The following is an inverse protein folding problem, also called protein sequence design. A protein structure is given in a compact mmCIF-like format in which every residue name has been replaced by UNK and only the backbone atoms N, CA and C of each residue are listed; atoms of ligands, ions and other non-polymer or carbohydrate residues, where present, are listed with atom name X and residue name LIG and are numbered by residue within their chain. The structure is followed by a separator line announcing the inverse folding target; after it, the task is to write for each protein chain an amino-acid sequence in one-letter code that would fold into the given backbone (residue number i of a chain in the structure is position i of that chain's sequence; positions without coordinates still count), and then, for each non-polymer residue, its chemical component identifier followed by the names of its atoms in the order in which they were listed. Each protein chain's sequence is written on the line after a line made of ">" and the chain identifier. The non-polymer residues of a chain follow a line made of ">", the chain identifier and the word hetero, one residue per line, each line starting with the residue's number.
data_IF_347089182526
#
_entry.id   IF_347089182526
#
_cell.length_a   1.000
_cell.length_b   1.000
_cell.length_c   1.000
_cell.angle_alpha   90.00
_cell.angle_beta   90.00
_cell.angle_gamma   90.00
#
_symmetry.space_group_name_H-M   'P 1'
#
loop_
_entity.id
_entity.type
_entity.pdbx_description
1 polymer ?
#
# COMPACT_ATOMS: atom_id res chain seq x y z
N UNK A 1 -21.95 -14.79 -17.67
CA UNK A 1 -22.12 -13.49 -16.62
C UNK A 1 -21.29 -12.19 -17.11
N UNK A 2 -21.23 -11.43 -17.33
CA UNK A 2 -20.09 -10.24 -17.89
C UNK A 2 -20.40 -9.98 -15.92
N UNK A 3 -19.08 -10.56 -15.51
CA UNK A 3 -19.03 -9.71 -13.90
C UNK A 3 -17.95 -8.34 -13.85
N UNK A 4 -19.04 -7.59 -14.33
CA UNK A 4 -18.63 -6.50 -13.90
C UNK A 4 -18.03 -6.42 -12.10
N UNK A 5 -16.88 -5.63 -12.21
CA UNK A 5 -16.57 -5.50 -10.62
C UNK A 5 -17.08 -4.43 -10.07
N UNK A 6 -17.50 -4.59 -8.84
CA UNK A 6 -17.74 -3.60 -8.19
C UNK A 6 -17.31 -1.80 -8.26
N UNK A 7 -18.01 -0.97 -7.99
CA UNK A 7 -17.64 0.36 -8.39
C UNK A 7 -16.81 0.34 -7.02
N UNK A 8 -16.68 -0.33 -5.91
CA UNK A 8 -15.53 -0.50 -4.60
C UNK A 8 -14.08 -1.25 -4.78
N UNK A 9 -14.30 -2.30 -6.05
CA UNK A 9 -13.27 -3.29 -6.36
C UNK A 9 -12.53 -2.06 -7.08
N UNK A 10 -13.31 -1.47 -8.11
CA UNK A 10 -12.70 -0.68 -9.40
C UNK A 10 -11.86 0.38 -8.68
N UNK A 11 -12.46 0.87 -7.82
CA UNK A 11 -11.48 1.98 -6.94
C UNK A 11 -10.28 1.88 -6.48
N UNK A 12 -10.44 0.33 -5.47
CA UNK A 12 -9.83 -0.11 -4.86
C UNK A 12 -8.62 -0.51 -5.69
N UNK A 13 -8.66 -1.12 -6.87
CA UNK A 13 -7.57 -1.83 -7.56
C UNK A 13 -6.74 -0.28 -8.89
N UNK A 14 -8.08 0.71 -8.79
CA UNK A 14 -7.11 2.06 -9.30
C UNK A 14 -5.83 2.20 -8.99
N UNK A 15 -6.16 2.53 -7.25
CA UNK A 15 -5.26 2.65 -5.98
C UNK A 15 -4.23 2.07 -5.79
N UNK A 16 -4.43 0.79 -6.18
CA UNK A 16 -2.97 -0.16 -5.56
C UNK A 16 -2.23 0.01 -6.88
N UNK A 17 -2.44 -0.47 -8.00
CA UNK A 17 -1.66 -0.01 -9.30
C UNK A 17 -1.00 1.89 -9.51
N UNK A 18 -1.52 2.88 -8.59
CA UNK A 18 -1.16 4.00 -8.38
C UNK A 18 0.00 3.52 -6.96
N UNK A 19 -0.64 2.98 -6.36
CA UNK A 19 0.42 2.51 -5.24
C UNK A 19 1.63 1.90 -5.35
N UNK A 20 1.87 1.11 -6.05
CA UNK A 20 2.79 0.17 -7.07
C UNK A 20 3.65 0.97 -7.67
N UNK A 21 2.73 1.96 -8.71
CA UNK A 21 3.45 2.86 -9.67
C UNK A 21 4.90 4.22 -8.28
N UNK A 22 4.10 4.22 -7.24
CA UNK A 22 4.46 5.26 -6.82
C UNK A 22 5.92 4.57 -6.08
N UNK A 23 5.52 3.09 -5.71
CA UNK A 23 6.45 2.59 -5.16
C UNK A 23 8.00 2.17 -5.54
N UNK A 24 7.37 2.18 -7.15
CA UNK A 24 8.65 1.82 -8.31
C UNK A 24 9.12 2.76 -8.24
N UNK A 25 8.53 4.36 -8.13
CA UNK A 25 8.98 5.47 -8.46
C UNK A 25 9.79 5.71 -7.19
N UNK A 26 9.66 5.38 -5.95
CA UNK A 26 10.54 5.49 -4.72
C UNK A 26 11.51 4.78 -4.68
N UNK A 27 11.56 3.59 -5.16
CA UNK A 27 12.34 2.66 -4.88
C UNK A 27 13.80 2.93 -6.06
N UNK A 28 13.22 4.19 -6.79
CA UNK A 28 14.40 4.17 -8.17
C UNK A 28 15.10 5.48 -7.90
N UNK A 29 14.22 6.31 -7.40
CA UNK A 29 14.71 7.79 -7.08
C UNK A 29 15.17 7.86 -5.53
N UNK A 30 14.76 7.38 -4.50
CA UNK A 30 14.55 7.24 -3.43
C UNK A 30 13.94 8.83 -2.66
N UNK A 31 13.40 8.95 -3.70
CA UNK A 31 12.32 10.34 -3.27
C UNK A 31 11.45 10.31 -2.11
N UNK A 32 11.41 10.77 -0.87
CA UNK A 32 10.58 10.32 0.48
C UNK A 32 9.47 11.45 0.14
N UNK A 33 9.00 12.02 -0.73
CA UNK A 33 7.79 13.12 -1.00
C UNK A 33 7.34 12.07 -1.02
N UNK A 34 7.32 10.87 -1.90
CA UNK A 34 6.69 9.83 -2.42
C UNK A 34 5.28 9.52 -1.44
N UNK A 35 6.02 9.50 -0.24
CA UNK A 35 5.16 9.23 0.68
C UNK A 35 3.95 9.85 0.92
N UNK A 36 3.73 11.14 0.71
CA UNK A 36 2.87 11.40 0.93
C UNK A 36 1.83 11.17 -0.01
N UNK A 37 1.79 10.97 -1.25
CA UNK A 37 1.34 10.16 -2.78
C UNK A 37 0.57 9.02 -2.19
N UNK A 38 1.72 8.03 -1.60
CA UNK A 38 1.57 6.92 -1.10
C UNK A 38 0.88 6.82 -0.36
N UNK A 39 0.45 7.26 0.96
CA UNK A 39 -0.33 7.69 1.87
C UNK A 39 -2.15 8.41 1.22
N UNK A 40 -2.25 8.94 0.74
CA UNK A 40 -3.33 9.20 -0.09
C UNK A 40 -3.84 8.38 -0.68
N UNK A 41 -3.29 7.23 -2.10
CA UNK A 41 -3.45 6.11 -2.44
C UNK A 41 -4.23 4.99 -1.06
N UNK A 42 -3.43 4.48 -0.20
CA UNK A 42 -3.59 3.94 1.04
C UNK A 42 -4.94 4.02 1.98
N UNK A 43 -5.30 5.50 1.61
CA UNK A 43 -6.59 6.04 2.27
C UNK A 43 -7.89 5.65 1.89
N UNK A 44 -7.10 5.82 0.43
CA UNK A 44 -8.97 5.81 -0.69
C UNK A 44 -8.94 4.35 -1.08
N UNK A 45 -7.82 3.46 -0.82
CA UNK A 45 -7.82 1.48 -0.38
C UNK A 45 -8.78 1.58 0.69
N UNK A 46 -8.16 2.30 1.87
CA UNK A 46 -8.93 1.75 2.99
C UNK A 46 -10.30 2.15 2.97
N UNK A 47 -10.90 3.39 2.03
CA UNK A 47 -11.96 4.23 1.89
C UNK A 47 -12.78 3.18 1.17
N UNK A 48 -12.58 2.30 0.62
CA UNK A 48 -12.98 1.27 -0.44
C UNK A 48 -13.08 -0.36 -0.25
N UNK A 49 -12.26 -0.50 0.55
CA UNK A 49 -12.22 -1.87 1.15
C UNK A 49 -13.00 -1.94 2.77
N UNK A 50 -13.07 -0.94 3.31
CA UNK A 50 -13.03 -1.01 4.95
C UNK A 50 -15.08 -0.84 4.98
N UNK A 51 -15.81 -2.12 5.68
CA UNK A 51 -16.75 -2.06 6.04
C UNK A 51 -17.71 -2.67 4.45
N UNK A 52 -16.95 -2.47 2.96
CA UNK A 52 -17.35 -3.62 1.81
C UNK A 52 -17.81 -4.90 2.45
N UNK A 53 -19.06 -5.33 1.36
CA UNK A 53 -19.31 -6.90 1.38
C UNK A 53 -19.14 -7.21 0.38
N UNK A 54 -18.43 -6.84 -0.66
CA UNK A 54 -17.86 -7.34 -1.71
C UNK A 54 -16.60 -8.19 -1.88
N UNK A 55 -17.04 -9.56 -2.00
CA UNK A 55 -16.20 -10.89 -1.82
C UNK A 55 -14.96 -10.73 -2.59
N UNK A 56 -14.29 -10.04 -3.65
CA UNK A 56 -12.93 -9.80 -3.90
C UNK A 56 -12.78 -8.87 -2.79
N UNK A 57 -12.90 -7.70 -2.30
CA UNK A 57 -12.70 -7.24 -1.19
C UNK A 57 -12.32 -7.80 0.52
N UNK A 58 -13.38 -8.78 0.60
CA UNK A 58 -13.12 -9.75 2.06
C UNK A 58 -11.78 -10.83 1.61
N UNK A 59 -12.10 -11.37 0.58
CA UNK A 59 -10.85 -12.08 0.09
C UNK A 59 -9.30 -11.59 0.53
N UNK A 60 -8.90 -10.44 0.13
CA UNK A 60 -7.71 -9.86 0.10
C UNK A 60 -7.54 -9.00 1.46
N UNK A 61 -8.79 -8.81 2.35
CA UNK A 61 -8.55 -7.95 3.97
C UNK A 61 -7.46 -8.22 4.78
N UNK A 62 -6.78 -9.81 4.98
CA UNK A 62 -5.56 -9.78 5.30
C UNK A 62 -4.04 -9.47 4.27
N UNK A 63 -4.43 -8.94 3.09
CA UNK A 63 -3.59 -8.19 2.36
C UNK A 63 -3.55 -6.98 2.65
N UNK A 64 -4.51 -6.26 2.46
CA UNK A 64 -4.68 -4.99 3.21
C UNK A 64 -4.67 -4.55 4.23
N UNK A 65 -4.72 -5.65 5.27
CA UNK A 65 -4.12 -5.41 6.69
C UNK A 65 -2.65 -5.00 7.12
N UNK A 66 -1.94 -6.00 5.86
CA UNK A 66 -0.36 -5.79 5.76
C UNK A 66 0.15 -4.46 4.82
N UNK A 67 -0.20 -4.06 4.10
CA UNK A 67 -0.53 -2.51 3.40
C UNK A 67 -0.34 -1.81 4.44
N UNK A 68 -1.62 -1.33 5.26
CA UNK A 68 -1.82 -0.22 6.11
C UNK A 68 -1.06 -0.71 7.54
N UNK A 69 -0.53 -1.84 7.82
CA UNK A 69 0.06 -1.69 9.13
C UNK A 69 1.61 -1.35 8.70
N UNK A 70 2.16 -1.87 7.98
CA UNK A 70 3.49 -1.65 7.49
C UNK A 70 3.74 0.09 7.35
N UNK A 71 2.77 0.69 6.58
CA UNK A 71 2.29 2.03 6.24
C UNK A 71 2.51 3.24 7.19
N UNK A 72 1.84 2.32 8.28
CA UNK A 72 1.15 3.34 9.44
C UNK A 72 2.97 3.36 10.26
N UNK A 73 3.29 1.87 10.25
CA UNK A 73 4.31 1.76 11.11
C UNK A 73 5.69 2.42 9.75
N UNK A 74 5.61 3.35 8.88
CA UNK A 74 6.54 3.91 8.10
C UNK A 74 6.21 5.47 8.75
N UNK A 75 5.06 5.59 8.48
CA UNK A 75 4.32 7.03 9.18
C UNK A 75 5.14 7.36 10.24
N UNK A 76 5.61 6.34 11.56
CA UNK A 76 5.60 6.41 12.93
C UNK A 76 7.67 6.52 12.86
N UNK A 77 7.92 6.09 11.94
CA UNK A 77 9.38 5.55 12.25
C UNK A 77 10.18 7.05 11.50
N UNK A 78 9.32 7.62 10.79
CA UNK A 78 9.70 9.00 9.95
C UNK A 78 9.18 9.94 10.98
N UNK A 79 8.43 9.75 12.11
CA UNK A 79 7.87 10.64 13.05
C UNK A 79 9.58 10.79 14.35
N UNK A 80 9.79 9.47 14.32
CA UNK A 80 10.66 9.05 15.77
C UNK A 80 12.39 9.76 15.33
N UNK A 81 12.64 9.15 14.22
CA UNK A 81 13.76 10.10 13.53
C UNK A 81 13.94 11.60 14.13
N UNK A 82 15.00 11.93 14.97
CA UNK A 82 15.06 12.89 15.49
C UNK A 82 16.00 13.81 14.35
N UNK A 83 15.44 15.11 14.01
CA UNK A 83 15.48 15.74 13.31
C UNK A 83 15.79 15.58 11.54
N UNK A 84 14.56 14.67 11.35
CA UNK A 84 14.77 14.01 9.76
C UNK A 84 16.09 12.63 8.98
N UNK A 85 17.12 12.76 10.35
CA UNK A 85 17.89 12.19 9.88
C UNK A 85 17.47 10.56 9.72
N UNK A 86 17.68 9.62 8.70
CA UNK A 86 17.40 8.03 8.71
C UNK A 86 18.45 7.74 9.08
N UNK A 87 18.66 7.27 9.88
CA UNK A 87 19.95 6.27 10.23
C UNK A 87 19.96 4.68 9.90
N UNK A 88 20.74 4.18 10.08
CA UNK A 88 21.34 2.73 9.32
C UNK A 88 20.32 1.96 9.75
N UNK A 89 19.60 2.17 11.41
CA UNK A 89 18.87 0.74 11.90
C UNK A 89 17.11 1.34 11.22
N UNK A 90 17.16 2.62 10.99
CA UNK A 90 15.41 3.52 11.03
C UNK A 90 15.74 2.81 9.03
N UNK A 91 16.35 2.78 8.48
CA UNK A 91 16.69 2.71 7.26
C UNK A 91 16.11 1.17 7.38
N UNK A 92 16.78 0.33 7.54
CA UNK A 92 16.91 -0.93 7.51
C UNK A 92 15.27 -1.45 7.70
N UNK A 93 14.75 -0.95 8.89
CA UNK A 93 13.30 -0.75 8.80
C UNK A 93 12.35 -0.11 8.13
N UNK A 94 12.82 0.59 7.39
CA UNK A 94 11.74 1.24 6.57
C UNK A 94 12.07 0.37 5.40
N UNK A 95 13.48 -0.29 4.74
CA UNK A 95 13.02 -1.48 3.54
C UNK A 95 12.84 -2.53 3.34
N UNK A 96 12.51 -2.66 5.09
CA UNK A 96 11.69 -3.96 5.51
C UNK A 96 10.15 -3.77 5.32
N UNK A 97 9.47 -2.36 5.28
CA UNK A 97 8.10 -2.14 5.78
C UNK A 97 7.80 -1.96 4.24
N UNK A 98 8.38 -1.56 3.27
CA UNK A 98 8.62 -1.06 2.30
C UNK A 98 8.12 -2.72 1.50
N UNK A 99 9.01 -3.04 1.76
CA UNK A 99 8.98 -5.12 1.02
C UNK A 99 7.76 -5.39 1.25
N UNK A 100 7.62 -5.20 2.55
CA UNK A 100 6.19 -6.18 2.91
C UNK A 100 4.67 -5.77 2.37
N UNK A 101 4.98 -4.21 2.09
CA UNK A 101 4.14 -3.57 1.20
C UNK A 101 4.38 -4.09 -0.15
N UNK A 102 5.25 -3.88 -0.89
CA UNK A 102 5.41 -4.94 -2.08
C UNK A 102 4.61 -5.88 -2.25
N UNK A 103 5.07 -7.05 -1.22
CA UNK A 103 5.08 -8.33 -1.35
C UNK A 103 3.11 -8.52 -1.43
N UNK A 104 2.57 -7.45 -0.21
CA UNK A 104 1.21 -7.65 -0.14
C UNK A 104 0.31 -7.01 -1.55
N UNK A 105 1.07 -5.80 -2.25
CA UNK A 105 1.03 -5.68 -3.51
C UNK A 105 0.44 -6.68 -4.29
N UNK A 106 1.76 -7.04 -4.64
CA UNK A 106 1.77 -8.46 -5.60
C UNK A 106 1.06 -9.90 -5.18
N UNK A 107 0.52 -9.92 -3.80
CA UNK A 107 0.00 -10.71 -3.55
C UNK A 107 -1.75 -10.71 -3.90
N UNK A 108 -2.04 -8.99 -3.94
CA UNK A 108 -3.17 -8.82 -4.01
C UNK A 108 -3.96 -9.02 -5.89
N UNK A 109 -2.66 -8.20 -6.55
CA UNK A 109 -2.54 -8.23 -8.08
C UNK A 109 -2.61 -9.45 -8.56
N UNK A 110 -2.55 -10.97 -8.14
CA UNK A 110 -2.73 -12.44 -8.58
C UNK A 110 -4.09 -12.22 -8.02
N UNK A 111 -4.09 -12.69 -6.71
CA UNK A 111 -5.50 -12.67 -6.83
C UNK A 111 -6.90 -12.04 -7.12
N UNK A 112 -6.62 -10.70 -7.88
CA UNK A 112 -7.17 -10.14 -8.68
C UNK A 112 -7.56 -10.56 -10.20
N UNK A 113 -6.43 -11.16 -10.65
CA UNK A 113 -6.00 -11.25 -12.15
C UNK A 113 -5.41 -10.78 -12.61
N UNK A 114 -4.67 -9.47 -12.09
CA UNK A 114 -3.77 -8.52 -12.91
C UNK A 114 -2.51 -8.94 -12.98
N UNK A 115 -1.90 -10.00 -12.44
CA UNK A 115 -0.69 -10.73 -12.92
C UNK A 115 -0.60 -12.20 -13.09
#
# INVERSE_FOLDING_TARGET
>A
MDNELSKETEEFLVQLVRLNGTMKELFSSGNVELFTEMNDAIKKMYAAQHGSKDKVLEAIDPECAVIYGNFDMIVKLLRTTEDGVIDAGAQKGLNKLLHNIDEAVVNIAAAVGLV
#
